data_IF_223773740615
#
_entry.id   IF_223773740615
#
_cell.length_a   1.000
_cell.length_b   1.000
_cell.length_c   1.000
_cell.angle_alpha   90.00
_cell.angle_beta   90.00
_cell.angle_gamma   90.00
#
_symmetry.space_group_name_H-M   'P 1'
#
loop_
_entity.id
_entity.type
_entity.pdbx_description
1 polymer ?
#
# COMPACT_ATOMS: atom_id res chain seq x y z
N UNK A 1 -5.95 -19.45 -35.34
CA UNK A 1 -6.96 -20.13 -34.41
C UNK A 1 -8.25 -18.85 -34.50
N UNK A 2 -9.52 -19.69 -35.08
CA UNK A 2 -10.11 -18.82 -34.96
C UNK A 2 -11.15 -18.87 -33.72
N UNK A 3 -11.87 -18.13 -32.56
CA UNK A 3 -12.63 -18.53 -31.64
C UNK A 3 -14.01 -17.66 -31.95
N UNK A 4 -14.74 -18.92 -31.71
CA UNK A 4 -16.30 -17.98 -31.82
C UNK A 4 -16.93 -18.19 -30.51
N UNK A 5 -17.60 -16.88 -30.22
CA UNK A 5 -18.00 -16.74 -28.91
C UNK A 5 -19.56 -17.76 -28.56
N UNK A 6 -20.53 -18.16 -28.21
CA UNK A 6 -21.45 -19.13 -27.85
C UNK A 6 -22.54 -18.23 -28.25
N UNK A 7 -22.63 -17.22 -27.77
CA UNK A 7 -23.89 -16.12 -28.35
C UNK A 7 -23.22 -15.12 -28.54
N UNK A 8 -24.54 -14.14 -29.26
CA UNK A 8 -23.90 -12.74 -29.79
C UNK A 8 -23.63 -11.14 -28.33
N UNK A 9 -24.48 -12.16 -26.92
CA UNK A 9 -23.97 -10.85 -26.35
C UNK A 9 -22.41 -11.12 -25.58
N UNK A 10 -21.99 -12.96 -25.61
CA UNK A 10 -20.74 -13.02 -25.29
C UNK A 10 -19.74 -12.22 -25.97
N UNK A 11 -20.32 -12.08 -27.53
CA UNK A 11 -19.20 -11.51 -28.50
C UNK A 11 -18.96 -9.93 -28.21
N UNK A 12 -20.23 -9.36 -27.61
CA UNK A 12 -20.26 -8.11 -27.31
C UNK A 12 -19.30 -7.99 -26.00
N UNK A 13 -19.35 -8.49 -25.13
CA UNK A 13 -18.72 -8.84 -23.84
C UNK A 13 -17.04 -9.01 -24.26
N UNK A 14 -16.89 -9.29 -24.50
CA UNK A 14 -15.13 -9.99 -25.19
C UNK A 14 -14.81 -8.78 -26.45
N UNK A 15 -15.61 -8.24 -26.75
CA UNK A 15 -15.36 -7.01 -28.17
C UNK A 15 -14.89 -6.05 -27.58
N UNK A 16 -15.79 -5.90 -26.09
CA UNK A 16 -15.55 -4.88 -25.37
C UNK A 16 -14.81 -4.62 -24.91
N UNK A 17 -14.35 -5.95 -23.94
CA UNK A 17 -12.96 -6.31 -22.93
C UNK A 17 -12.00 -5.73 -23.81
N UNK A 18 -12.25 -6.62 -25.33
CA UNK A 18 -10.91 -6.81 -25.95
C UNK A 18 -10.97 -5.12 -26.56
N UNK A 19 -11.85 -4.30 -26.76
CA UNK A 19 -11.55 -2.83 -27.14
C UNK A 19 -10.69 -2.07 -26.00
N UNK A 20 -11.42 -1.98 -24.57
CA UNK A 20 -10.95 -1.60 -23.44
C UNK A 20 -9.74 -2.12 -23.17
N UNK A 21 -9.19 -2.79 -23.05
CA UNK A 21 -8.30 -3.38 -23.25
C UNK A 21 -7.04 -2.87 -24.37
N UNK A 22 -7.56 -2.84 -25.45
CA UNK A 22 -6.92 -2.14 -26.90
C UNK A 22 -6.54 -0.44 -25.84
N UNK A 23 -7.74 0.51 -26.02
CA UNK A 23 -7.42 1.74 -25.55
C UNK A 23 -6.66 1.94 -23.95
N UNK A 24 -6.88 0.76 -23.52
CA UNK A 24 -5.73 0.98 -21.98
C UNK A 24 -4.32 1.03 -22.98
N UNK A 25 -4.02 0.03 -23.45
CA UNK A 25 -2.54 0.18 -24.24
C UNK A 25 -2.30 0.72 -25.28
N UNK A 26 -3.37 1.32 -26.04
CA UNK A 26 -2.96 2.72 -26.83
C UNK A 26 -2.39 3.47 -26.02
N UNK A 27 -2.84 3.87 -24.62
CA UNK A 27 -2.56 4.59 -23.65
C UNK A 27 -1.48 4.68 -23.17
N UNK A 28 -0.78 3.32 -23.48
CA UNK A 28 0.68 2.79 -22.70
C UNK A 28 2.09 3.74 -23.68
N UNK A 29 1.76 3.97 -24.48
CA UNK A 29 2.78 5.34 -24.67
C UNK A 29 2.50 6.60 -24.48
N UNK A 30 1.64 7.00 -23.61
CA UNK A 30 1.70 8.14 -23.12
C UNK A 30 1.46 7.87 -21.04
N UNK A 31 2.66 7.50 -20.59
CA UNK A 31 2.69 7.77 -19.45
C UNK A 31 2.09 6.69 -18.44
N UNK A 32 3.31 5.94 -18.53
CA UNK A 32 2.91 4.72 -17.08
C UNK A 32 2.28 5.99 -15.85
N UNK A 33 1.69 5.92 -15.49
CA UNK A 33 0.75 6.28 -13.94
C UNK A 33 2.26 6.55 -13.17
N UNK A 34 2.82 7.71 -13.02
CA UNK A 34 4.01 7.57 -11.64
C UNK A 34 3.43 6.92 -10.60
N UNK A 35 2.50 6.55 -10.48
CA UNK A 35 1.99 5.95 -8.96
C UNK A 35 2.16 4.40 -8.99
N UNK A 36 2.33 3.55 -10.04
CA UNK A 36 2.74 2.30 -9.73
C UNK A 36 4.62 1.82 -9.71
N UNK A 37 4.84 2.79 -10.37
CA UNK A 37 6.67 2.70 -10.16
C UNK A 37 7.16 3.31 -8.96
N UNK A 38 5.95 4.39 -8.86
CA UNK A 38 6.88 4.73 -7.31
C UNK A 38 6.29 4.27 -5.86
N UNK A 39 5.14 3.65 -6.02
CA UNK A 39 4.48 2.70 -5.09
C UNK A 39 5.76 1.20 -5.00
N UNK A 40 5.93 0.64 -6.14
CA UNK A 40 7.21 -0.32 -6.17
C UNK A 40 8.40 -0.42 -5.44
N UNK A 41 9.10 0.89 -5.74
CA UNK A 41 10.31 1.88 -5.47
C UNK A 41 9.64 2.16 -3.87
N UNK A 42 8.95 2.88 -3.35
CA UNK A 42 8.67 3.20 -1.67
C UNK A 42 8.56 2.06 -1.21
N UNK A 43 8.03 0.66 -1.70
CA UNK A 43 8.22 -0.17 -0.54
C UNK A 43 9.29 -1.21 -0.39
N UNK A 44 10.11 -1.16 -2.09
CA UNK A 44 11.34 -1.51 -1.67
C UNK A 44 11.92 -0.88 -0.48
N UNK A 45 11.99 0.62 -0.54
CA UNK A 45 13.27 1.35 -0.20
C UNK A 45 12.64 1.50 1.82
N UNK A 46 11.44 0.95 1.64
CA UNK A 46 10.44 0.51 3.12
C UNK A 46 11.33 -0.39 4.01
N UNK A 47 11.33 -1.68 2.90
CA UNK A 47 12.35 -3.31 3.15
C UNK A 47 13.80 -2.70 3.25
N UNK A 48 14.41 -1.65 2.30
CA UNK A 48 15.47 -1.39 3.06
C UNK A 48 15.82 -0.92 4.32
N UNK A 49 15.25 0.17 4.64
CA UNK A 49 15.33 0.66 6.12
C UNK A 49 15.00 -0.59 7.30
N UNK A 50 14.53 -1.35 6.84
CA UNK A 50 14.61 -2.63 8.16
C UNK A 50 15.42 -3.17 8.39
N UNK A 51 16.39 -3.52 6.78
CA UNK A 51 18.17 -4.00 6.56
C UNK A 51 19.06 -2.98 7.46
N UNK A 52 18.82 -1.86 6.97
CA UNK A 52 19.69 -1.35 7.94
C UNK A 52 19.62 -0.72 9.31
N UNK A 53 18.54 -1.10 9.69
CA UNK A 53 18.20 -1.30 11.55
C UNK A 53 19.21 -2.45 11.72
N UNK A 54 18.51 -3.88 11.09
CA UNK A 54 19.33 -5.12 11.69
C UNK A 54 20.76 -5.00 11.66
N UNK A 55 21.29 -4.50 10.26
CA UNK A 55 22.40 -3.78 10.19
C UNK A 55 23.74 -3.00 11.10
N UNK A 56 22.64 -2.12 11.57
CA UNK A 56 22.83 -1.38 12.61
C UNK A 56 23.03 -2.15 13.85
N UNK A 57 22.23 -2.61 14.12
CA UNK A 57 22.38 -3.52 15.19
C UNK A 57 23.55 -4.46 15.09
N UNK A 58 23.66 -5.15 14.33
CA UNK A 58 24.58 -6.32 14.00
C UNK A 58 26.44 -5.62 14.70
N UNK A 59 26.14 -4.42 14.02
CA UNK A 59 27.43 -3.49 14.24
C UNK A 59 28.00 -2.72 15.20
N UNK A 60 26.59 -2.68 16.55
CA UNK A 60 26.48 -2.37 17.81
C UNK A 60 26.93 -3.60 18.08
N UNK A 61 26.74 -4.42 18.13
CA UNK A 61 27.01 -5.60 18.52
C UNK A 61 28.49 -5.82 18.50
N UNK A 62 29.03 -6.14 16.42
CA UNK A 62 30.40 -5.89 16.84
C UNK A 62 31.43 -5.23 17.90
N UNK A 63 31.20 -3.84 17.61
CA UNK A 63 31.84 -2.87 18.44
C UNK A 63 31.77 -3.14 19.71
N UNK A 64 30.72 -3.79 20.48
CA UNK A 64 30.62 -4.18 22.03
C UNK A 64 31.41 -5.70 22.10
N UNK A 65 31.16 -6.55 21.20
CA UNK A 65 31.77 -7.84 21.56
C UNK A 65 33.92 -7.57 21.07
N UNK A 66 33.95 -6.55 19.84
CA UNK A 66 35.66 -6.06 19.97
C UNK A 66 35.97 -5.51 20.93
N UNK A 67 35.14 -4.45 21.67
CA UNK A 67 35.81 -3.57 23.12
C UNK A 67 35.93 -4.29 24.31
N UNK A 68 35.10 -5.95 24.83
CA UNK A 68 35.33 -6.82 25.84
C UNK A 68 35.66 -7.98 25.29
N UNK A 69 36.62 -7.97 23.88
CA UNK A 69 37.43 -9.08 24.02
C UNK A 69 38.55 -10.10 25.06
N UNK A 70 38.36 -11.01 25.65
CA UNK A 70 39.04 -11.60 26.83
C UNK A 70 40.52 -11.11 26.29
N UNK A 71 41.27 -10.55 25.43
CA UNK A 71 42.82 -10.30 25.23
C UNK A 71 42.95 -8.67 25.25
N UNK A 72 42.35 -8.24 25.37
CA UNK A 72 41.48 -6.76 25.56
C UNK A 72 40.88 -6.03 24.10
N UNK A 73 40.89 -4.65 24.43
CA UNK A 73 40.11 -4.00 23.45
C UNK A 73 40.55 -4.49 21.64
N UNK A 74 39.69 -4.56 20.93
CA UNK A 74 40.66 -4.81 19.72
C UNK A 74 40.26 -3.76 19.30
N UNK A 75 41.16 -2.74 19.03
CA UNK A 75 41.04 -0.93 18.30
C UNK A 75 40.63 -1.14 16.92
N UNK A 76 41.22 -1.96 16.65
CA UNK A 76 41.28 -1.78 14.81
C UNK A 76 39.76 -2.40 14.32
N UNK A 77 39.23 -3.71 15.01
CA UNK A 77 37.70 -3.99 14.49
C UNK A 77 37.36 -2.90 14.72
N UNK A 78 36.84 -2.66 16.54
CA UNK A 78 36.46 -1.10 16.70
C UNK A 78 35.79 -0.12 15.91
N UNK A 79 37.41 0.51 14.98
CA UNK A 79 37.62 1.51 14.22
C UNK A 79 36.44 0.63 13.09
N UNK A 80 36.81 -0.57 12.17
CA UNK A 80 36.32 -1.01 11.11
C UNK A 80 34.74 -1.04 11.38
N UNK A 81 34.51 -1.06 12.71
CA UNK A 81 33.04 -1.76 12.81
C UNK A 81 32.14 -0.42 13.17
N UNK A 82 32.91 1.02 13.72
CA UNK A 82 32.49 2.29 14.17
C UNK A 82 32.44 2.85 12.65
N UNK A 83 33.11 2.71 11.87
CA UNK A 83 33.19 3.24 10.44
C UNK A 83 32.44 3.14 9.56
N UNK A 84 32.28 1.46 9.37
CA UNK A 84 30.90 0.64 8.75
C UNK A 84 30.08 1.08 9.31
N UNK A 85 29.10 1.55 10.30
CA UNK A 85 28.27 2.04 11.66
C UNK A 85 27.84 3.25 10.87
N UNK A 86 28.76 4.35 11.18
CA UNK A 86 28.66 5.73 10.65
C UNK A 86 28.01 5.56 8.69
N UNK A 87 28.75 4.67 7.65
CA UNK A 87 28.13 5.16 6.29
C UNK A 87 27.02 3.91 6.25
N UNK A 88 26.45 2.77 7.55
CA UNK A 88 25.44 2.75 7.41
C UNK A 88 24.40 3.56 7.75
N UNK A 89 24.36 4.24 8.79
CA UNK A 89 23.68 5.33 9.48
C UNK A 89 23.61 6.31 8.00
N UNK A 90 24.60 6.94 7.55
CA UNK A 90 24.68 7.61 6.51
C UNK A 90 23.74 7.44 5.35
N UNK A 91 23.59 5.84 5.03
CA UNK A 91 22.66 5.63 4.04
C UNK A 91 21.33 5.14 4.19
N UNK A 92 21.37 4.70 5.65
CA UNK A 92 19.96 5.13 6.03
C UNK A 92 19.06 6.02 5.91
N UNK A 93 19.66 7.38 6.50
CA UNK A 93 19.47 8.56 6.88
C UNK A 93 18.81 9.04 5.01
N UNK A 94 19.76 8.84 3.78
CA UNK A 94 19.20 9.32 2.84
C UNK A 94 17.98 8.56 2.21
N UNK A 95 18.13 7.51 2.68
CA UNK A 95 16.79 6.04 2.35
C UNK A 95 15.38 6.42 2.55
N UNK A 96 15.86 7.73 3.93
CA UNK A 96 14.49 7.84 4.59
C UNK A 96 14.31 9.12 4.12
N UNK A 97 15.03 9.86 3.71
CA UNK A 97 15.00 11.35 3.39
C UNK A 97 14.13 10.93 1.75
N UNK A 98 14.52 10.10 0.64
CA UNK A 98 13.78 9.73 -0.27
C UNK A 98 12.45 9.16 0.18
N UNK A 99 12.24 8.20 0.91
CA UNK A 99 10.66 7.61 1.29
C UNK A 99 9.67 9.25 1.73
N UNK A 100 10.05 9.75 2.37
CA UNK A 100 9.79 11.40 2.63
C UNK A 100 9.42 12.21 0.99
N UNK A 101 10.08 12.52 0.34
CA UNK A 101 9.83 12.75 -0.81
C UNK A 101 9.29 12.22 -1.65
N UNK A 102 8.82 10.61 -1.86
CA UNK A 102 8.16 9.94 -2.52
C UNK A 102 6.38 10.08 -2.06
N UNK A 103 6.67 10.29 -0.77
CA UNK A 103 5.45 10.50 0.04
C UNK A 103 4.60 11.14 -0.28
N UNK A 104 5.86 12.68 -0.18
CA UNK A 104 5.05 14.36 -0.18
C UNK A 104 4.71 14.40 -1.81
N UNK A 105 5.29 13.71 -2.80
CA UNK A 105 4.95 13.79 -4.06
C UNK A 105 3.93 13.35 -4.07
N UNK A 106 3.40 11.83 -3.37
CA UNK A 106 2.40 10.85 -3.87
C UNK A 106 1.16 11.61 -2.70
N UNK A 107 1.22 12.63 -2.13
CA UNK A 107 0.22 13.08 -1.69
C UNK A 107 -0.11 14.64 -2.60
N UNK A 108 0.93 15.18 -2.67
CA UNK A 108 0.46 16.58 -3.87
C UNK A 108 -0.50 16.16 -5.27
N UNK A 109 0.25 14.82 -6.10
CA UNK A 109 -0.37 14.06 -7.02
C UNK A 109 -1.40 13.97 -6.68
N UNK A 110 -2.22 13.37 -5.71
CA UNK A 110 -3.53 12.95 -5.65
C UNK A 110 -4.80 14.13 -6.52
N UNK A 111 -5.62 13.20 -7.45
CA UNK A 111 -6.07 14.14 -8.80
C UNK A 111 -7.32 14.09 -8.05
N UNK A 112 -7.75 14.93 -7.85
CA UNK A 112 -8.71 15.55 -7.84
C UNK A 112 -9.94 14.39 -8.43
N UNK A 113 -11.01 13.89 -7.16
CA UNK A 113 -12.29 13.53 -7.28
C UNK A 113 -12.68 13.74 -8.85
N UNK A 114 -13.02 13.29 -9.72
CA UNK A 114 -14.17 13.68 -10.99
C UNK A 114 -15.31 13.47 -10.51
N UNK A 115 -16.06 13.95 -10.99
CA UNK A 115 -17.71 14.14 -10.48
C UNK A 115 -18.13 12.66 -11.51
N UNK A 116 -19.05 11.54 -10.53
CA UNK A 116 -19.71 10.68 -11.75
C UNK A 116 -20.71 11.27 -12.40
N UNK A 117 -20.65 11.23 -13.80
CA UNK A 117 -21.48 11.66 -14.68
C UNK A 117 -23.07 11.18 -14.44
N UNK A 118 -23.67 11.79 -13.75
CA UNK A 118 -25.18 11.21 -13.38
C UNK A 118 -25.66 10.74 -14.72
N UNK A 119 -26.30 9.11 -14.51
CA UNK A 119 -26.79 8.50 -15.40
C UNK A 119 -28.31 8.46 -14.67
N UNK A 120 -29.32 9.52 -15.50
CA UNK A 120 -30.66 9.66 -15.10
C UNK A 120 -31.02 8.27 -15.67
N UNK A 121 -31.99 7.60 -14.64
CA UNK A 121 -32.79 6.40 -14.92
C UNK A 121 -33.80 7.36 -14.86
N UNK A 122 -34.39 6.79 -15.77
CA UNK A 122 -35.56 7.00 -16.26
C UNK A 122 -36.87 6.44 -15.10
N UNK A 123 -38.37 7.40 -15.43
CA UNK A 123 -39.00 6.90 -14.24
C UNK A 123 -40.14 5.85 -15.15
N UNK A 124 -40.07 4.86 -14.49
CA UNK A 124 -41.40 4.07 -14.86
C UNK A 124 -42.28 3.62 -13.35
N UNK A 125 -43.45 4.19 -12.99
CA UNK A 125 -44.60 4.28 -12.19
C UNK A 125 -45.03 2.71 -11.97
N UNK A 126 -45.17 1.79 -11.38
CA UNK A 126 -46.40 1.18 -11.03
C UNK A 126 -46.55 1.03 -9.49
N UNK A 127 -47.65 1.42 -9.16
CA UNK A 127 -48.47 0.76 -7.76
C UNK A 127 -49.04 -0.55 -8.15
N UNK A 128 -48.80 -0.79 -6.75
CA UNK A 128 -49.79 -1.86 -6.42
C UNK A 128 -49.72 -1.64 -4.43
N UNK A 129 -50.63 -2.27 -3.89
CA UNK A 129 -51.01 -1.63 -2.34
C UNK A 129 -51.69 -3.07 -2.10
N UNK A 130 -50.56 -3.81 -1.05
CA UNK A 130 -51.56 -4.34 0.18
C UNK A 130 -50.85 -4.56 1.37
N UNK A 131 -50.94 -3.69 2.33
CA UNK A 131 -51.87 -4.34 3.36
C UNK A 131 -51.54 -5.36 4.72
N UNK A 132 -50.95 -4.37 5.56
CA UNK A 132 -51.51 -5.05 7.19
C UNK A 132 -50.54 -6.69 7.92
N UNK A 133 -50.25 -6.01 9.44
CA UNK A 133 -50.06 -6.95 10.25
C UNK A 133 -48.92 -7.53 10.71
N UNK A 134 -48.96 -7.09 12.01
CA UNK A 134 -48.56 -7.15 13.26
C UNK A 134 -46.87 -7.10 13.65
N UNK A 135 -46.91 -6.04 15.11
CA UNK A 135 -45.97 -6.93 16.31
C UNK A 135 -44.83 -7.01 15.90
N UNK A 136 -43.84 -6.04 17.11
CA UNK A 136 -43.01 -6.04 17.85
C UNK A 136 -43.48 -6.12 19.15
N UNK A 137 -42.65 -6.16 20.38
CA UNK A 137 -41.54 -5.81 20.68
C UNK A 137 -40.90 -7.13 21.65
N UNK A 138 -39.51 -6.92 21.50
CA UNK A 138 -38.36 -7.03 22.49
C UNK A 138 -37.06 -6.40 22.49
N UNK A 139 -37.13 -5.62 23.46
CA UNK A 139 -35.62 -5.00 23.47
C UNK A 139 -34.80 -6.00 24.70
N UNK A 140 -32.96 -6.19 24.17
CA UNK A 140 -32.17 -6.38 25.03
C UNK A 140 -31.27 -5.81 24.87
N UNK A 141 -30.76 -4.90 26.14
CA UNK A 141 -29.81 -3.78 26.33
C UNK A 141 -28.29 -4.92 26.49
N UNK A 142 -27.52 -4.29 26.48
CA UNK A 142 -26.18 -4.74 26.56
C UNK A 142 -25.19 -3.85 26.41
N UNK A 143 -25.62 -3.46 27.82
CA UNK A 143 -24.01 -2.61 27.86
C UNK A 143 -22.74 -2.61 28.82
N UNK A 144 -22.01 -2.12 28.52
CA UNK A 144 -20.51 -2.35 28.54
C UNK A 144 -20.01 -2.66 30.07
N UNK A 145 -18.81 -3.18 29.74
CA UNK A 145 -17.12 -2.44 30.98
C UNK A 145 -17.32 -3.61 32.60
N UNK A 146 -15.99 -3.68 32.55
CA UNK A 146 -15.47 -3.77 33.73
C UNK A 146 -14.43 -4.16 33.00
N UNK A 147 -13.50 -3.02 33.44
CA UNK A 147 -11.65 -2.61 33.83
C UNK A 147 -12.00 -3.26 35.96
N UNK A 148 -10.94 -4.05 36.35
CA UNK A 148 -10.05 -3.60 36.76
C UNK A 148 -9.66 -2.89 38.17
N UNK A 149 -9.30 -2.84 39.34
CA UNK A 149 -8.63 -2.61 40.44
C UNK A 149 -9.28 -3.22 41.87
N UNK A 150 -8.82 -3.87 42.53
CA UNK A 150 -7.85 -3.66 43.91
C UNK A 150 -7.46 -4.47 44.29
#
# INVERSE_FOLDING_TARGET
MYLRAPSPQDRQKWLVALGSAKACVDSKELKVPPTLEDANSLSHKKSELRLYCDLMMQQVHAVKSAANAEDGPEIQKIDDATSLLTATCDTFIRTLEDIMKLTTTAATNAPYEMPIPNLVINKNNSSNKSQLSNKAPRQSISRSLSQENR
#
